data_IF_950876845808
#
_entry.id   IF_950876845808
#
_cell.length_a   1.000
_cell.length_b   1.000
_cell.length_c   1.000
_cell.angle_alpha   90.00
_cell.angle_beta   90.00
_cell.angle_gamma   90.00
#
_symmetry.space_group_name_H-M   'P 1'
#
loop_
_entity.id
_entity.type
_entity.pdbx_description
1 polymer ?
#
# COMPACT_ATOMS: atom_id res chain seq x y z
N UNK A 1 -9.59 10.35 -0.11
CA UNK A 1 -8.62 9.56 1.12
C UNK A 1 -9.45 7.90 0.25
N UNK A 2 -8.34 7.59 -0.50
CA UNK A 2 -8.50 6.03 -0.74
C UNK A 2 -8.11 5.03 0.75
N UNK A 3 -9.46 4.37 1.11
CA UNK A 3 -8.97 3.23 2.05
C UNK A 3 -8.14 2.50 1.89
N UNK A 4 -7.11 2.33 2.30
CA UNK A 4 -6.14 1.31 2.09
C UNK A 4 -6.21 0.06 2.13
N UNK A 5 -7.37 -0.33 2.70
CA UNK A 5 -8.27 -1.43 2.89
C UNK A 5 -8.29 -2.07 1.12
N UNK A 6 -8.91 -0.87 0.70
CA UNK A 6 -9.96 -1.35 -0.86
C UNK A 6 -8.63 -1.01 -1.27
N UNK A 7 -7.14 -0.35 -0.97
CA UNK A 7 -6.25 -0.35 -2.14
C UNK A 7 -5.37 -1.53 -1.88
N UNK A 8 -5.41 -2.18 -1.22
CA UNK A 8 -4.69 -3.49 -1.08
C UNK A 8 -6.17 -4.75 -1.29
N UNK A 9 -6.79 -4.45 -1.19
CA UNK A 9 -7.99 -5.33 -1.66
C UNK A 9 -7.89 -5.82 -3.37
N UNK A 10 -8.07 -4.35 -3.80
CA UNK A 10 -7.76 -4.15 -5.63
C UNK A 10 -6.27 -4.65 -6.12
N UNK A 11 -4.87 -3.95 -4.96
CA UNK A 11 -3.65 -4.43 -5.56
C UNK A 11 -3.76 -6.03 -5.82
N UNK A 12 -4.17 -6.79 -4.87
CA UNK A 12 -4.23 -8.37 -4.73
C UNK A 12 -5.43 -9.00 -6.09
N UNK A 13 -6.12 -7.82 -6.79
CA UNK A 13 -7.30 -8.56 -7.76
C UNK A 13 -6.20 -8.34 -9.16
N UNK A 14 -5.27 -7.79 -8.95
CA UNK A 14 -4.29 -7.51 -10.18
C UNK A 14 -3.25 -8.57 -11.06
N UNK A 15 -3.80 -8.48 -12.03
CA UNK A 15 -2.79 -9.39 -12.86
C UNK A 15 -1.22 -9.73 -11.81
N UNK A 16 -0.83 -10.84 -11.28
CA UNK A 16 -0.39 -11.61 -10.54
C UNK A 16 1.52 -10.54 -10.99
N UNK A 17 1.68 -10.25 -12.18
CA UNK A 17 2.65 -9.13 -12.32
C UNK A 17 2.80 -8.10 -12.09
N UNK A 18 1.74 -7.55 -11.78
CA UNK A 18 1.53 -6.35 -11.09
C UNK A 18 0.89 -5.62 -10.25
N UNK A 19 1.01 -6.89 -9.16
CA UNK A 19 0.11 -6.81 -7.82
C UNK A 19 0.89 -6.25 -7.42
N UNK A 20 2.53 -6.34 -7.61
CA UNK A 20 3.80 -5.45 -6.50
C UNK A 20 3.72 -3.68 -7.09
N UNK A 21 3.71 -3.48 -8.06
CA UNK A 21 3.56 -2.22 -8.57
C UNK A 21 2.64 -1.67 -8.05
N UNK A 22 1.81 -2.48 -7.90
CA UNK A 22 0.18 -1.53 -7.49
C UNK A 22 0.22 -1.29 -5.47
N UNK A 23 0.37 -2.65 -5.06
CA UNK A 23 1.49 -2.74 -3.40
C UNK A 23 1.85 -1.50 -3.63
N UNK A 24 3.12 -0.92 -4.00
CA UNK A 24 4.15 -0.09 -3.86
C UNK A 24 3.57 1.22 -4.19
N UNK A 25 2.94 1.08 -4.90
CA UNK A 25 2.03 2.81 -5.71
C UNK A 25 1.42 3.44 -4.37
N UNK A 26 0.34 2.69 -3.64
CA UNK A 26 -0.34 2.66 -2.61
C UNK A 26 -0.13 2.46 -1.22
N UNK A 27 0.96 1.86 -1.35
CA UNK A 27 1.72 2.22 -0.08
C UNK A 27 2.28 3.25 0.21
N UNK A 28 3.01 3.72 -0.63
CA UNK A 28 3.66 5.33 -1.01
C UNK A 28 2.55 6.20 -0.55
N UNK A 29 1.93 6.37 -1.61
CA UNK A 29 0.37 7.14 -1.55
C UNK A 29 0.14 7.11 0.27
N UNK A 30 -0.30 5.66 0.82
CA UNK A 30 -0.86 6.07 2.59
C UNK A 30 0.37 6.20 3.20
N UNK A 31 1.66 6.09 2.77
CA UNK A 31 2.43 6.81 3.95
C UNK A 31 3.05 8.30 3.74
N UNK A 32 2.64 8.69 2.70
CA UNK A 32 2.63 10.69 2.32
C UNK A 32 1.14 10.82 3.13
N UNK A 33 0.01 9.79 3.25
CA UNK A 33 -0.97 10.65 3.63
C UNK A 33 -1.06 10.60 5.59
N UNK A 34 -0.62 9.19 5.87
CA UNK A 34 -0.13 8.92 7.53
C UNK A 34 0.74 10.62 7.76
N UNK A 35 1.72 10.33 7.15
CA UNK A 35 2.77 11.34 7.44
C UNK A 35 2.02 13.00 7.37
N UNK A 36 1.49 12.95 6.51
CA UNK A 36 0.71 14.78 6.52
C UNK A 36 -0.16 14.74 7.61
N UNK A 37 -1.48 13.44 7.89
CA UNK A 37 -2.23 13.30 8.76
C UNK A 37 -1.81 13.79 10.34
N UNK A 38 -0.04 13.25 10.77
CA UNK A 38 0.39 12.94 11.88
C UNK A 38 1.14 14.44 12.22
N UNK A 39 1.66 14.69 11.10
CA UNK A 39 2.05 16.00 11.35
C UNK A 39 1.02 17.48 11.38
N UNK A 40 -0.04 17.53 10.68
CA UNK A 40 -0.61 18.84 10.31
C UNK A 40 -1.44 19.88 11.20
N UNK A 41 -1.40 18.71 12.52
CA UNK A 41 -2.10 19.32 14.01
C UNK A 41 -1.02 19.79 15.50
N UNK A 42 -0.14 18.40 15.74
CA UNK A 42 0.32 17.78 16.84
C UNK A 42 2.11 18.00 16.60
N UNK A 43 2.19 17.50 15.52
CA UNK A 43 3.80 17.21 15.15
C UNK A 43 4.47 16.23 16.01
N UNK A 44 3.85 14.94 16.41
CA UNK A 44 3.94 13.86 17.60
C UNK A 44 5.29 13.33 17.00
N UNK A 45 6.48 13.31 16.97
CA UNK A 45 7.46 12.50 16.43
C UNK A 45 6.91 10.99 17.13
N UNK A 46 6.72 10.37 18.00
CA UNK A 46 6.05 9.67 18.49
C UNK A 46 5.10 8.66 17.56
N UNK A 47 4.30 9.38 17.77
CA UNK A 47 3.02 8.76 16.94
C UNK A 47 3.91 8.45 15.24
N UNK A 48 4.95 9.44 14.85
CA UNK A 48 5.09 9.10 13.01
C UNK A 48 6.17 7.68 13.51
N UNK A 49 6.78 7.71 14.31
CA UNK A 49 7.57 6.25 14.52
C UNK A 49 6.89 4.90 14.84
N UNK A 50 5.90 5.29 15.50
CA UNK A 50 4.91 4.20 15.41
C UNK A 50 4.29 3.82 14.66
N UNK A 51 3.82 4.48 13.69
CA UNK A 51 3.82 4.80 12.31
C UNK A 51 4.07 3.72 11.41
N UNK A 52 5.45 4.36 11.01
CA UNK A 52 6.84 3.42 10.69
C UNK A 52 7.28 2.71 11.00
N UNK A 53 6.86 2.03 12.03
CA UNK A 53 7.46 0.64 13.08
C UNK A 53 6.33 -0.23 12.45
N UNK A 54 4.90 0.27 12.78
CA UNK A 54 3.70 -0.78 11.76
C UNK A 54 3.92 -1.22 10.61
N UNK A 55 4.07 -0.24 9.81
CA UNK A 55 4.25 -0.32 8.38
C UNK A 55 5.40 -1.14 7.91
N UNK A 56 6.72 -1.34 7.87
CA UNK A 56 7.99 -2.04 8.23
C UNK A 56 7.67 -3.22 8.34
N UNK A 57 6.95 -3.38 10.09
CA UNK A 57 6.05 -4.49 10.02
C UNK A 57 5.00 -5.58 9.05
N UNK A 58 4.40 -5.05 8.24
CA UNK A 58 3.54 -4.95 7.74
C UNK A 58 3.79 -5.31 6.16
N UNK A 59 4.78 -4.69 5.63
CA UNK A 59 5.27 -4.54 4.51
C UNK A 59 6.82 -5.53 4.76
N UNK A 60 7.59 -5.65 5.50
CA UNK A 60 8.70 -6.04 5.42
C UNK A 60 10.01 -5.41 4.77
N UNK A 61 11.09 -5.89 4.95
CA UNK A 61 12.20 -5.37 3.86
C UNK A 61 11.93 -5.58 2.97
N UNK A 62 11.56 -7.10 2.51
CA UNK A 62 11.15 -7.30 1.00
C UNK A 62 10.25 -6.65 0.11
N UNK A 63 9.26 -6.15 0.77
CA UNK A 63 8.78 -5.39 -0.40
C UNK A 63 9.32 -3.86 -0.47
N UNK A 64 10.29 -3.41 0.55
CA UNK A 64 10.79 -2.23 0.44
C UNK A 64 11.81 -2.09 -0.70
N UNK A 65 12.59 -2.83 -0.82
CA UNK A 65 12.97 -3.51 -1.99
C UNK A 65 12.83 -3.16 -3.30
N UNK A 66 11.53 -4.37 -3.32
CA UNK A 66 10.53 -4.19 -4.79
C UNK A 66 10.58 -2.88 -4.82
N UNK A 67 9.78 -1.88 -4.05
CA UNK A 67 9.01 -0.90 -4.17
C UNK A 67 9.72 0.25 -4.76
N UNK A 68 11.00 0.12 -4.59
CA UNK A 68 12.14 1.31 -4.58
C UNK A 68 11.72 1.97 -6.21
N UNK A 69 11.48 1.27 -7.04
CA UNK A 69 11.22 1.31 -8.36
C UNK A 69 9.72 2.53 -8.61
N UNK A 70 9.00 1.70 -7.65
CA UNK A 70 7.37 2.56 -7.57
C UNK A 70 7.74 3.60 -6.49
N UNK A 71 8.19 4.77 -6.20
CA UNK A 71 8.37 5.99 -5.54
C UNK A 71 7.04 6.43 -6.12
N UNK A 72 6.87 7.82 -5.24
CA UNK A 72 5.78 8.98 -5.60
C UNK A 72 6.94 9.67 -6.55
N UNK A 73 5.93 10.32 -7.63
CA UNK A 73 6.44 10.66 -8.65
C UNK A 73 7.50 9.81 -9.80
N UNK A 74 7.77 8.67 -9.36
CA UNK A 74 7.84 7.87 -10.42
C UNK A 74 7.00 7.57 -11.30
N UNK A 75 6.86 8.05 -12.93
CA UNK A 75 6.48 7.19 -13.90
C UNK A 75 6.15 5.82 -13.92
N UNK A 76 6.42 5.37 -13.37
CA UNK A 76 6.30 3.49 -12.76
C UNK A 76 4.79 3.00 -12.24
N UNK A 77 4.40 4.06 -11.43
CA UNK A 77 3.04 4.19 -11.06
C UNK A 77 1.72 4.80 -11.64
N UNK A 78 2.30 5.96 -12.69
CA UNK A 78 0.88 6.39 -13.60
C UNK A 78 1.30 5.93 -14.88
N UNK A 79 2.08 4.67 -15.35
CA UNK A 79 2.54 3.46 -16.06
C UNK A 79 1.20 1.69 -15.76
N UNK A 80 0.95 1.87 -14.22
CA UNK A 80 -0.46 1.35 -14.10
C UNK A 80 -1.60 1.12 -14.23
N UNK A 81 -2.04 0.38 -15.37
CA UNK A 81 -3.64 0.50 -15.70
C UNK A 81 -4.71 1.01 -14.69
N UNK A 82 -5.64 1.51 -14.83
CA UNK A 82 -6.59 1.40 -13.49
C UNK A 82 -7.29 0.60 -13.04
N UNK A 83 -7.10 -0.33 -12.07
CA UNK A 83 -8.02 -1.36 -11.79
C UNK A 83 -9.54 -1.14 -11.29
N UNK A 84 -10.09 -2.22 -11.57
CA UNK A 84 -11.48 -2.00 -11.62
C UNK A 84 -11.90 -2.16 -10.09
N UNK A 85 -13.05 -1.18 -9.70
CA UNK A 85 -13.74 -1.02 -8.13
C UNK A 85 -14.57 -1.48 -7.77
N UNK A 86 -15.14 -2.59 -8.97
CA UNK A 86 -16.15 -3.56 -8.89
C UNK A 86 -16.49 -4.53 -7.12
N UNK A 87 -15.03 -4.36 -7.12
CA UNK A 87 -15.21 -5.26 -5.70
C UNK A 87 -15.06 -4.99 -4.60
N UNK A 88 -14.80 -3.06 -4.54
CA UNK A 88 -14.41 -2.18 -3.44
C UNK A 88 -15.38 -2.38 -1.76
N UNK A 89 -16.74 -2.71 -2.07
CA UNK A 89 -17.64 -3.11 -0.89
C UNK A 89 -17.59 -4.23 -0.02
N UNK A 90 -16.68 -4.88 -0.76
CA UNK A 90 -16.50 -6.57 -0.49
C UNK A 90 -15.12 -6.38 0.37
N UNK A 91 -14.35 -5.16 0.22
CA UNK A 91 -12.86 -5.13 0.98
C UNK A 91 -12.48 -5.11 2.03
N UNK A 92 -13.41 -4.42 3.04
CA UNK A 92 -13.76 -4.68 4.53
C UNK A 92 -14.16 -5.79 5.14
N UNK A 93 -14.47 -6.50 4.44
CA UNK A 93 -15.08 -7.91 5.20
C UNK A 93 -13.69 -9.03 5.06
N UNK A 94 -13.00 -8.89 3.64
CA UNK A 94 -11.72 -9.58 3.90
C UNK A 94 -10.30 -9.20 4.90
N UNK A 95 -10.76 -8.05 5.39
CA UNK A 95 -9.68 -7.46 6.15
C UNK A 95 -8.56 -7.19 5.25
N UNK A 96 -7.13 -7.10 6.04
CA UNK A 96 -6.04 -6.50 5.95
C UNK A 96 -4.76 -7.76 5.59
N UNK A 97 -5.12 -9.14 6.48
CA UNK A 97 -4.35 -10.15 6.07
C UNK A 97 -3.88 -10.95 5.10
N UNK A 98 -5.19 -11.54 4.60
CA UNK A 98 -5.73 -11.98 3.06
C UNK A 98 -5.11 -11.15 1.98
N UNK A 99 -5.54 -10.35 1.87
CA UNK A 99 -4.24 -9.42 0.45
C UNK A 99 -3.10 -9.36 0.95
N UNK A 100 -2.46 -9.17 1.97
CA UNK A 100 -0.83 -9.34 1.85
C UNK A 100 -0.53 -10.54 1.60
N UNK A 101 -0.94 -11.62 1.97
CA UNK A 101 -0.69 -12.79 1.90
C UNK A 101 -0.66 -12.99 0.41
N UNK A 102 -1.76 -13.14 -0.32
CA UNK A 102 -1.61 -12.97 -1.59
C UNK A 102 -0.68 -12.51 -2.36
N UNK A 103 -0.46 -11.22 -1.84
CA UNK A 103 0.85 -10.50 -2.53
C UNK A 103 1.76 -11.22 -3.11
N UNK A 104 2.52 -10.99 -1.57
CA UNK A 104 3.60 -11.52 -0.61
C UNK A 104 3.79 -12.95 -1.81
N UNK A 105 3.29 -13.33 -1.47
CA UNK A 105 2.99 -15.06 -1.78
C UNK A 105 3.39 -14.95 -3.24
N UNK A 106 3.13 -14.43 -4.33
CA UNK A 106 4.06 -14.26 -5.32
C UNK A 106 5.40 -13.18 -5.52
N UNK A 107 6.08 -12.98 -3.89
CA UNK A 107 7.21 -12.79 -4.69
C UNK A 107 8.52 -13.73 -4.62
N UNK A 108 7.92 -15.06 -4.68
CA UNK A 108 8.45 -16.18 -5.15
C UNK A 108 8.16 -16.91 -6.11
#
# INVERSE_FOLDING_TARGET
MQDFFVALHRAATAPVNQQIGYICCYHADFMECGEKALTSKCNLPAAMKFFNAIMDKVIGEGLSLACTKYKKGSGACEALPALSTENDSNARGKGFIGPVITITGNLG
#
